data_IF_416536951446
#
_entry.id   IF_416536951446
#
_cell.length_a   1.000
_cell.length_b   1.000
_cell.length_c   1.000
_cell.angle_alpha   90.00
_cell.angle_beta   90.00
_cell.angle_gamma   90.00
#
_symmetry.space_group_name_H-M   'P 1'
#
loop_
_entity.id
_entity.type
_entity.pdbx_description
1 polymer ?
#
# COMPACT_ATOMS: atom_id res chain seq x y z
N UNK A 1 -21.62 -12.38 13.99
CA UNK A 1 -20.72 -12.80 12.91
C UNK A 1 -20.16 -13.30 12.54
N UNK A 2 -20.22 -14.80 13.09
CA UNK A 2 -19.15 -15.50 13.64
C UNK A 2 -18.03 -16.64 12.46
N UNK A 3 -18.96 -16.82 11.47
CA UNK A 3 -19.00 -17.98 10.48
C UNK A 3 -17.83 -17.59 9.31
N UNK A 4 -18.52 -16.14 8.74
CA UNK A 4 -18.05 -15.53 7.60
C UNK A 4 -16.97 -14.44 7.49
N UNK A 5 -16.53 -14.41 8.46
CA UNK A 5 -15.46 -13.50 9.25
C UNK A 5 -14.28 -13.88 8.64
N UNK A 6 -13.69 -14.95 8.37
CA UNK A 6 -12.89 -15.93 8.73
C UNK A 6 -12.41 -15.81 6.83
N UNK A 7 -13.54 -16.20 6.41
CA UNK A 7 -13.66 -16.44 5.11
C UNK A 7 -13.09 -15.15 4.20
N UNK A 8 -14.20 -14.22 4.92
CA UNK A 8 -13.41 -12.75 4.30
C UNK A 8 -12.46 -12.52 4.53
N UNK A 9 -11.69 -12.45 5.43
CA UNK A 9 -10.33 -12.60 5.06
C UNK A 9 -9.27 -12.99 4.36
N UNK A 10 -10.16 -14.12 3.99
CA UNK A 10 -8.84 -15.42 3.42
C UNK A 10 -9.53 -14.21 1.61
N UNK A 11 -10.70 -14.08 1.21
CA UNK A 11 -11.15 -13.50 0.09
C UNK A 11 -10.21 -11.89 -0.12
N UNK A 12 -9.95 -11.22 0.76
CA UNK A 12 -9.36 -9.89 0.94
C UNK A 12 -8.38 -10.40 0.85
N UNK A 13 -7.38 -11.31 1.44
CA UNK A 13 -6.05 -11.55 1.29
C UNK A 13 -5.44 -11.66 -0.18
N UNK A 14 -6.36 -12.71 -1.18
CA UNK A 14 -6.69 -13.05 -2.34
C UNK A 14 -6.67 -11.89 -3.32
N UNK A 15 -7.71 -11.14 -3.08
CA UNK A 15 -7.42 -9.58 -3.82
C UNK A 15 -6.57 -8.74 -3.72
N UNK A 16 -5.82 -8.79 -2.54
CA UNK A 16 -4.52 -8.05 -2.11
C UNK A 16 -3.90 -8.18 -3.38
N UNK A 17 -3.27 -9.74 -3.61
CA UNK A 17 -2.43 -10.37 -3.90
C UNK A 17 -2.73 -10.41 -5.60
N UNK A 18 -3.56 -10.03 -6.02
CA UNK A 18 -4.03 -10.15 -7.01
C UNK A 18 -4.27 -8.22 -7.45
N UNK A 19 -4.19 -7.95 -6.99
CA UNK A 19 -4.05 -5.81 -6.44
C UNK A 19 -2.55 -5.43 -6.58
N UNK A 20 -1.60 -6.59 -6.21
CA UNK A 20 -0.45 -6.44 -6.02
C UNK A 20 0.65 -6.46 -7.59
N UNK A 21 -0.24 -8.05 -7.63
CA UNK A 21 -0.05 -8.49 -9.16
C UNK A 21 0.03 -7.64 -10.42
N UNK A 22 -1.55 -6.71 -10.39
CA UNK A 22 -1.73 -6.28 -11.27
C UNK A 22 -1.05 -4.72 -11.40
N UNK A 23 -1.03 -4.26 -10.38
CA UNK A 23 0.13 -3.01 -10.15
C UNK A 23 1.46 -2.92 -10.04
N UNK A 24 2.19 -4.21 -10.10
CA UNK A 24 3.30 -4.34 -10.42
C UNK A 24 3.65 -4.22 -12.14
N UNK A 25 2.65 -5.31 -12.87
CA UNK A 25 2.35 -5.14 -14.39
C UNK A 25 2.47 -3.69 -14.93
N UNK A 26 1.16 -3.16 -14.47
CA UNK A 26 1.11 -1.65 -14.57
C UNK A 26 2.16 -0.72 -14.78
N UNK A 27 2.58 -0.62 -13.37
CA UNK A 27 4.10 -0.23 -12.88
C UNK A 27 4.86 -0.48 -13.89
N UNK A 28 5.47 -1.57 -14.19
CA UNK A 28 6.55 -2.37 -15.45
C UNK A 28 6.07 -1.83 -16.44
N UNK A 29 5.23 -1.92 -16.99
CA UNK A 29 4.16 -0.69 -18.24
C UNK A 29 4.51 0.26 -18.49
N UNK A 30 4.35 1.12 -17.50
CA UNK A 30 4.79 2.65 -17.39
C UNK A 30 5.93 2.93 -17.63
N UNK A 31 6.81 1.98 -16.72
CA UNK A 31 8.21 2.23 -16.60
C UNK A 31 9.11 2.05 -18.31
N UNK A 32 8.45 1.23 -18.98
CA UNK A 32 8.78 0.58 -20.22
C UNK A 32 8.84 1.59 -21.83
N UNK A 33 7.26 2.73 -21.51
CA UNK A 33 6.61 2.41 -22.29
C UNK A 33 6.39 4.47 -22.44
N UNK A 34 7.15 4.96 -22.39
CA UNK A 34 7.39 6.66 -22.14
C UNK A 34 8.56 7.54 -23.02
N UNK A 35 8.73 6.37 -24.27
CA UNK A 35 9.37 7.60 -25.53
C UNK A 35 8.41 7.87 -26.57
N UNK A 36 7.34 7.75 -26.76
CA UNK A 36 6.98 7.97 -27.99
C UNK A 36 5.05 8.32 -27.68
N UNK A 37 4.48 8.94 -27.01
CA UNK A 37 3.32 9.88 -27.09
C UNK A 37 3.80 11.56 -26.29
N UNK A 38 3.54 11.92 -27.27
CA UNK A 38 2.79 13.82 -27.34
C UNK A 38 1.79 13.65 -26.64
N UNK A 39 1.88 13.93 -25.09
CA UNK A 39 1.32 14.98 -24.48
C UNK A 39 2.38 15.12 -23.15
N UNK A 40 2.73 16.78 -23.39
CA UNK A 40 3.08 17.89 -22.68
C UNK A 40 3.48 17.70 -21.19
N UNK A 41 3.28 16.04 -20.46
CA UNK A 41 3.71 16.28 -19.27
C UNK A 41 4.84 15.76 -18.75
N UNK A 42 6.08 16.53 -18.47
CA UNK A 42 7.40 16.24 -18.39
C UNK A 42 7.68 14.80 -17.67
N UNK A 43 7.90 14.13 -18.14
CA UNK A 43 8.30 12.48 -17.75
C UNK A 43 8.00 11.67 -16.52
N UNK A 44 7.56 11.07 -17.23
CA UNK A 44 6.70 10.05 -16.31
C UNK A 44 7.69 9.24 -14.97
N UNK A 45 8.45 10.28 -14.33
CA UNK A 45 9.31 10.12 -13.39
C UNK A 45 9.05 8.58 -12.29
N UNK A 46 9.88 8.38 -11.78
CA UNK A 46 9.86 7.40 -10.35
C UNK A 46 8.50 8.07 -9.51
N UNK A 47 8.77 9.79 -9.27
CA UNK A 47 8.21 10.29 -8.54
C UNK A 47 6.50 10.69 -8.59
N UNK A 48 5.98 10.25 -9.74
CA UNK A 48 4.91 10.35 -10.34
C UNK A 48 3.99 8.90 -10.26
N UNK A 49 4.91 7.26 -10.60
CA UNK A 49 4.27 6.44 -9.95
C UNK A 49 3.93 6.57 -8.05
N UNK A 50 4.68 6.87 -7.62
CA UNK A 50 4.57 6.93 -5.94
C UNK A 50 3.72 7.94 -5.43
N UNK A 51 3.14 9.50 -5.88
CA UNK A 51 2.35 10.00 -6.00
C UNK A 51 0.72 9.08 -6.27
N UNK A 52 0.65 8.87 -7.90
CA UNK A 52 -0.22 8.10 -7.59
C UNK A 52 -0.95 6.39 -6.82
N UNK A 53 0.95 5.85 -6.22
CA UNK A 53 0.27 4.89 -5.46
C UNK A 53 -0.17 5.23 -3.66
N UNK A 54 0.21 6.60 -3.50
CA UNK A 54 -0.21 7.56 -2.55
C UNK A 54 -1.26 7.50 -2.44
N UNK A 55 -2.31 8.40 -3.44
CA UNK A 55 -3.42 8.69 -3.51
C UNK A 55 -4.50 7.44 -3.85
N UNK A 56 -4.32 6.35 -4.40
CA UNK A 56 -4.36 4.86 -4.32
C UNK A 56 -5.12 4.14 -3.21
N UNK A 57 -3.82 4.73 -1.91
CA UNK A 57 -4.11 4.26 -0.55
C UNK A 57 -4.69 4.88 0.30
N UNK A 58 -4.65 6.40 0.40
CA UNK A 58 -5.12 7.59 0.81
C UNK A 58 -6.99 6.97 0.30
N UNK A 59 -7.41 6.59 -0.60
CA UNK A 59 -8.76 6.33 -1.00
C UNK A 59 -8.85 5.14 -0.71
N UNK A 60 -8.24 3.94 -0.94
CA UNK A 60 -8.46 3.17 0.30
C UNK A 60 -8.76 2.80 2.09
N UNK A 61 -7.59 3.67 2.53
CA UNK A 61 -7.73 3.65 4.09
C UNK A 61 -9.21 4.64 4.10
N UNK A 62 -9.53 5.96 3.32
CA UNK A 62 -11.11 6.30 3.45
C UNK A 62 -12.10 5.29 3.16
N UNK A 63 -12.11 4.49 2.11
CA UNK A 63 -13.16 3.46 2.06
C UNK A 63 -13.12 2.57 3.24
N UNK A 64 -11.91 2.25 3.78
CA UNK A 64 -11.64 1.19 5.05
C UNK A 64 -11.86 2.20 6.04
N UNK A 65 -12.32 2.92 7.05
CA UNK A 65 -12.31 4.06 7.53
C UNK A 65 -14.42 3.76 7.76
N UNK A 66 -14.59 4.30 6.32
CA UNK A 66 -16.51 4.69 6.13
C UNK A 66 -17.33 2.72 6.72
N UNK A 67 -15.72 1.92 5.92
CA UNK A 67 -16.91 0.85 5.58
C UNK A 67 -16.86 -0.38 7.01
N UNK A 68 -16.00 0.09 8.03
CA UNK A 68 -15.43 -0.56 9.15
C UNK A 68 -15.79 0.05 10.28
N UNK A 69 -16.45 -0.30 11.50
CA UNK A 69 -16.89 0.35 12.66
C UNK A 69 -15.34 -0.09 13.54
N UNK A 70 -15.24 1.25 14.53
CA UNK A 70 -13.80 1.28 15.39
C UNK A 70 -13.57 -0.07 16.47
N UNK A 71 -14.77 -1.14 16.51
CA UNK A 71 -14.59 -2.69 17.35
C UNK A 71 -14.34 -3.80 16.32
N UNK A 72 -14.27 -3.29 14.93
CA UNK A 72 -13.84 -4.90 14.41
C UNK A 72 -12.83 -5.74 14.72
N UNK A 73 -11.48 -4.96 14.99
CA UNK A 73 -10.98 -6.51 15.79
C UNK A 73 -10.99 -6.98 17.20
N UNK A 74 -12.20 -6.70 17.50
CA UNK A 74 -12.03 -7.05 18.96
C UNK A 74 -13.64 -8.02 19.19
N UNK A 75 -14.62 -7.90 18.53
CA UNK A 75 -15.57 -8.83 18.21
C UNK A 75 -17.10 -8.25 18.81
N UNK A 76 -17.78 -9.03 18.05
CA UNK A 76 -19.34 -8.28 17.95
C UNK A 76 -19.56 -7.02 18.77
N UNK A 77 -19.08 -5.87 18.08
CA UNK A 77 -19.75 -4.94 18.55
C UNK A 77 -21.59 -4.27 18.20
N UNK A 78 -22.02 -3.96 19.31
CA UNK A 78 -23.52 -3.13 19.15
C UNK A 78 -23.50 -1.92 18.94
N UNK A 79 -22.59 -1.19 18.25
CA UNK A 79 -22.24 0.16 17.64
C UNK A 79 -22.89 0.31 16.34
N UNK A 80 -23.74 1.48 16.48
CA UNK A 80 -23.91 1.36 14.55
C UNK A 80 -22.78 1.70 13.76
N UNK A 81 -23.11 0.72 12.71
CA UNK A 81 -21.79 1.50 11.80
C UNK A 81 -22.88 2.20 10.98
N UNK A 82 -22.12 3.13 10.18
CA UNK A 82 -22.43 4.39 9.42
C UNK A 82 -23.01 3.73 8.16
N UNK A 83 -22.66 2.95 7.69
CA UNK A 83 -23.58 2.18 6.20
C UNK A 83 -23.26 0.92 6.66
N UNK A 84 -24.42 -0.44 6.31
CA UNK A 84 -24.53 -1.68 5.87
C UNK A 84 -22.84 -2.53 5.38
N UNK A 85 -22.38 -2.92 6.69
CA UNK A 85 -20.82 -3.67 6.52
C UNK A 85 -21.41 -4.30 5.03
N UNK A 86 -20.60 -3.51 4.00
CA UNK A 86 -20.72 -4.71 2.87
C UNK A 86 -19.36 -5.25 2.76
N UNK A 87 -19.39 -6.34 2.66
CA UNK A 87 -18.27 -7.47 2.21
C UNK A 87 -17.26 -7.38 0.65
N UNK A 88 -18.42 -6.83 0.00
CA UNK A 88 -17.94 -6.45 -1.25
C UNK A 88 -16.99 -5.62 -1.64
N UNK A 89 -17.13 -4.27 -1.12
CA UNK A 89 -16.19 -3.46 -0.63
C UNK A 89 -15.18 -3.74 0.19
N UNK A 90 -15.15 -4.22 1.42
CA UNK A 90 -13.58 -5.02 2.32
C UNK A 90 -13.19 -5.49 1.23
N UNK A 91 -13.61 -6.78 0.48
CA UNK A 91 -12.49 -7.06 -0.34
C UNK A 91 -11.52 -5.95 -1.60
N UNK A 92 -12.96 -5.22 -1.94
CA UNK A 92 -12.44 -4.39 -3.00
C UNK A 92 -11.37 -3.30 -2.23
N UNK A 93 -11.35 -2.92 -1.17
CA UNK A 93 -10.24 -2.30 -0.45
C UNK A 93 -9.17 -2.62 -0.32
N UNK A 94 -8.90 -4.57 -0.08
CA UNK A 94 -8.07 -5.23 -0.26
C UNK A 94 -7.50 -5.15 -1.90
N UNK A 95 -7.77 -5.19 -2.62
CA UNK A 95 -7.75 -4.95 -4.05
C UNK A 95 -6.50 -3.49 -3.86
N UNK A 96 -7.38 -2.38 -3.46
CA UNK A 96 -6.88 -1.04 -3.91
C UNK A 96 -5.72 -0.91 -3.16
N UNK A 97 -5.52 -1.50 -1.72
CA UNK A 97 -4.25 -1.52 -1.25
C UNK A 97 -3.44 -2.22 -1.55
N UNK A 98 -3.10 -3.51 -2.25
CA UNK A 98 -2.08 -4.61 -2.89
C UNK A 98 -1.88 -4.18 -4.30
N UNK A 99 -2.52 -3.05 -5.42
CA UNK A 99 -2.42 -2.46 -5.99
C UNK A 99 -1.63 -1.01 -6.09
N UNK A 100 -2.22 -0.28 -4.84
CA UNK A 100 -1.38 0.79 -3.93
C UNK A 100 0.74 0.36 -4.00
N UNK A 101 0.46 -0.75 -2.86
CA UNK A 101 1.51 -1.27 -2.70
C UNK A 101 2.60 -1.88 -3.65
N UNK A 102 2.07 -2.56 -4.43
CA UNK A 102 3.39 -2.67 -5.32
C UNK A 102 4.12 -1.74 -6.13
N UNK A 103 3.00 -0.86 -6.08
CA UNK A 103 3.50 1.08 -6.68
C UNK A 103 4.40 1.44 -5.76
N UNK A 104 4.61 1.33 -4.60
CA UNK A 104 5.48 1.60 -3.45
C UNK A 104 7.06 0.70 -4.03
N UNK A 105 6.73 -0.77 -3.44
CA UNK A 105 7.55 -1.42 -3.40
C UNK A 105 8.28 -1.42 -5.14
N UNK A 106 7.58 -1.77 -6.07
CA UNK A 106 8.38 -1.39 -7.77
C UNK A 106 9.44 -0.20 -7.30
N UNK A 107 8.90 0.64 -6.94
CA UNK A 107 9.54 1.95 -7.40
C UNK A 107 10.87 2.37 -6.06
N UNK A 108 10.64 1.91 -4.94
CA UNK A 108 12.15 1.50 -3.87
C UNK A 108 13.04 0.39 -5.00
N UNK A 109 12.27 -0.75 -5.12
CA UNK A 109 13.17 -1.93 -5.82
C UNK A 109 13.80 -1.08 -6.97
N UNK A 110 13.40 -0.08 -8.06
CA UNK A 110 14.24 0.52 -9.06
C UNK A 110 15.38 1.35 -8.31
N UNK A 111 14.89 2.54 -7.35
CA UNK A 111 15.98 3.27 -6.62
C UNK A 111 17.12 2.03 -6.29
N UNK A 112 16.64 1.15 -5.64
CA UNK A 112 17.65 -0.08 -5.27
C UNK A 112 18.53 -0.65 -6.47
N UNK A 113 18.03 -1.09 -7.52
CA UNK A 113 19.09 -1.27 -8.62
C UNK A 113 19.51 0.07 -9.69
N UNK A 114 19.16 1.37 -9.31
CA UNK A 114 20.06 2.30 -10.08
C UNK A 114 21.16 2.42 -8.98
N UNK A 115 21.22 2.80 -8.04
CA UNK A 115 22.13 3.39 -6.74
C UNK A 115 22.87 2.47 -6.42
N UNK A 116 22.57 1.07 -6.27
CA UNK A 116 23.54 -0.26 -5.64
C UNK A 116 23.62 -1.19 -6.45
N UNK A 117 23.35 -0.75 -7.78
CA UNK A 117 23.79 -2.05 -8.75
C UNK A 117 24.61 -2.77 -8.55
N UNK A 118 25.59 -2.91 -7.98
CA UNK A 118 26.82 -3.71 -7.75
C UNK A 118 26.61 -4.47 -6.62
N UNK A 119 25.68 -3.81 -5.80
CA UNK A 119 25.33 -4.25 -4.43
C UNK A 119 24.21 -4.57 -3.98
N UNK A 120 23.01 -5.15 -4.99
CA UNK A 120 21.93 -4.73 -5.23
C UNK A 120 20.66 -5.92 -4.27
N UNK A 121 21.74 -7.01 -4.05
CA UNK A 121 21.16 -8.19 -3.56
C UNK A 121 21.68 -7.45 -1.86
N UNK A 122 22.49 -7.55 -1.69
CA UNK A 122 22.33 -6.80 -0.19
C UNK A 122 21.62 -5.59 0.41
N UNK A 123 21.84 -4.49 -0.54
CA UNK A 123 20.46 -3.30 -0.40
C UNK A 123 18.97 -3.83 -0.21
N UNK A 124 18.36 -4.74 -1.01
CA UNK A 124 17.33 -5.66 -1.07
C UNK A 124 17.16 -6.45 0.16
N UNK A 125 18.12 -7.65 0.76
CA UNK A 125 17.91 -7.87 1.66
C UNK A 125 17.50 -7.33 2.84
N UNK A 126 18.58 -6.41 3.02
CA UNK A 126 18.49 -4.63 3.87
C UNK A 126 16.46 -4.39 4.11
N UNK A 127 16.32 -3.79 2.23
CA UNK A 127 15.08 -3.78 3.02
C UNK A 127 13.88 -5.12 3.10
N UNK A 128 13.98 -5.80 2.58
CA UNK A 128 13.25 -7.07 3.01
C UNK A 128 13.37 -7.20 4.90
N UNK A 129 14.29 -7.36 5.66
CA UNK A 129 14.64 -7.23 6.73
C UNK A 129 13.91 -5.77 7.57
N UNK A 130 13.65 -5.01 6.80
CA UNK A 130 13.12 -3.51 7.70
C UNK A 130 11.51 -4.36 7.36
N UNK A 131 10.90 -4.33 6.48
CA UNK A 131 9.60 -4.95 6.23
C UNK A 131 9.10 -6.24 7.05
N UNK A 132 10.10 -7.03 7.15
CA UNK A 132 9.57 -7.89 8.56
C UNK A 132 9.53 -7.69 9.46
N UNK A 133 10.16 -6.88 10.03
CA UNK A 133 10.44 -5.67 11.31
C UNK A 133 9.52 -5.28 11.25
N UNK A 134 8.96 -4.26 10.24
CA UNK A 134 7.72 -3.26 10.53
C UNK A 134 6.37 -4.47 10.18
N UNK A 135 5.94 -5.19 10.21
CA UNK A 135 4.95 -6.23 9.88
C UNK A 135 4.68 -6.45 11.49
N UNK A 136 5.73 -6.97 11.65
CA UNK A 136 5.97 -7.44 13.26
C UNK A 136 5.54 -7.02 14.39
N UNK A 137 5.81 -5.16 13.84
CA UNK A 137 5.60 -4.58 15.14
C UNK A 137 4.10 -4.04 14.62
N UNK A 138 3.64 -4.08 13.36
CA UNK A 138 2.25 -4.19 13.02
C UNK A 138 1.39 -5.22 13.50
N UNK A 139 1.72 -6.43 14.25
CA UNK A 139 0.99 -7.30 14.30
C UNK A 139 0.99 -6.97 16.05
N UNK A 140 2.18 -6.45 16.53
CA UNK A 140 2.38 -6.43 18.10
C UNK A 140 1.16 -5.33 18.36
N UNK A 141 1.41 -4.48 17.76
CA UNK A 141 0.10 -3.11 18.14
C UNK A 141 -1.23 -3.31 17.53
N UNK A 142 -1.53 -4.33 16.43
CA UNK A 142 -2.61 -5.14 16.19
C UNK A 142 -3.80 -5.93 17.30
N UNK A 143 -2.53 -6.14 18.06
CA UNK A 143 -3.65 -6.87 19.43
C UNK A 143 -3.98 -5.42 20.35
N UNK A 144 -3.69 -4.57 20.47
CA UNK A 144 -4.00 -3.28 21.20
C UNK A 144 -4.85 -2.28 20.95
N UNK A 145 -4.97 -2.03 19.71
CA UNK A 145 -5.71 -0.91 19.31
C UNK A 145 -6.44 -0.85 17.96
N UNK A 146 -7.37 -0.46 17.85
CA UNK A 146 -8.50 -0.43 17.35
C UNK A 146 -8.19 -0.19 15.89
N UNK A 147 -9.23 -0.60 14.62
CA UNK A 147 -8.79 -0.15 13.56
C UNK A 147 -8.35 1.03 13.23
N UNK A 148 -9.46 2.52 13.78
CA UNK A 148 -9.14 3.88 13.42
C UNK A 148 -7.77 4.27 13.92
N UNK A 149 -7.23 3.95 15.03
CA UNK A 149 -5.80 4.09 15.31
C UNK A 149 -4.61 3.85 14.59
N UNK A 150 -5.32 2.03 13.90
CA UNK A 150 -3.87 1.48 13.20
C UNK A 150 -4.15 2.40 11.60
N UNK A 151 -5.11 2.51 10.98
CA UNK A 151 -5.28 3.48 10.00
C UNK A 151 -4.64 4.85 10.03
N UNK A 152 -4.75 5.73 10.88
CA UNK A 152 -3.97 7.06 11.51
C UNK A 152 -2.69 6.71 11.32
N UNK A 153 -2.64 5.89 12.42
CA UNK A 153 -0.59 5.39 12.13
C UNK A 153 -0.19 5.06 10.74
N UNK A 154 -1.13 4.08 10.12
CA UNK A 154 -0.55 4.46 8.61
C UNK A 154 -0.53 5.17 7.62
N UNK A 155 -1.61 5.89 8.09
CA UNK A 155 -1.71 7.47 7.23
C UNK A 155 -0.38 7.93 7.23
N UNK A 156 0.18 8.12 8.82
CA UNK A 156 1.11 9.36 9.28
C UNK A 156 2.02 8.41 8.81
N UNK A 157 2.90 7.22 9.04
CA UNK A 157 3.63 6.66 8.42
C UNK A 157 3.96 6.38 6.99
N UNK A 158 3.04 6.56 6.20
CA UNK A 158 3.05 6.71 4.78
C UNK A 158 3.02 7.88 3.91
N UNK A 159 2.61 8.95 4.40
CA UNK A 159 2.97 10.10 4.18
C UNK A 159 4.51 10.36 4.25
N UNK A 160 5.04 10.03 5.45
CA UNK A 160 6.80 10.45 5.91
C UNK A 160 7.26 9.29 4.62
N UNK A 161 7.22 8.22 4.78
CA UNK A 161 7.40 7.72 3.53
C UNK A 161 7.89 8.23 2.14
N UNK A 162 6.36 8.30 1.88
CA UNK A 162 6.63 8.90 0.14
C UNK A 162 6.98 10.36 0.26
N UNK A 163 7.44 11.25 1.77
CA UNK A 163 7.79 12.78 1.23
C UNK A 163 9.82 12.58 1.09
N UNK A 164 9.65 11.17 2.00
CA UNK A 164 11.11 10.40 2.33
C UNK A 164 11.75 9.75 1.14
N UNK A 165 10.93 9.20 0.17
CA UNK A 165 11.40 8.94 -0.94
C UNK A 165 11.27 9.68 -2.22
N UNK A 166 10.56 11.30 -2.28
CA UNK A 166 10.39 12.26 -3.12
C UNK A 166 11.99 12.73 -2.80
N UNK A 167 12.29 13.04 -1.60
CA UNK A 167 13.98 13.79 -1.21
C UNK A 167 14.82 12.54 -2.10
N UNK A 168 14.78 11.32 -1.29
CA UNK A 168 15.62 10.35 -2.13
C UNK A 168 15.66 10.53 -3.81
N UNK A 169 14.85 10.28 -4.35
CA UNK A 169 14.51 10.20 -6.01
C UNK A 169 15.50 11.89 -6.42
N UNK A 170 14.75 13.08 -5.84
CA UNK A 170 15.54 14.33 -5.90
C UNK A 170 17.33 14.37 -5.99
N UNK A 171 17.63 13.45 -5.21
CA UNK A 171 18.93 13.40 -4.85
C UNK A 171 19.84 12.41 -6.11
N UNK A 172 19.09 11.43 -6.35
CA UNK A 172 19.44 10.60 -7.24
C UNK A 172 19.09 11.49 -8.98
N UNK A 173 18.38 12.37 -9.10
CA UNK A 173 18.53 12.91 -10.15
C UNK A 173 19.24 14.01 -10.36
N UNK A 174 19.95 14.33 -9.68
CA UNK A 174 21.02 15.49 -9.66
C UNK A 174 22.65 15.06 -9.98
#
# INVERSE_FOLDING_TARGET
MGTNTKQLLGYTGILVGVGEVTGGLLCSILGKKSSRSDSKFSGLSRSTVIIISFLINIVAYGLIFVNLPNDSPFGDSYTKSFIKPNQYLAVFCGFLLGLGDSGFTTQIYNIIGVKYSDNSSSATSLFMFMQAMSAAISFFYSNQFGIYAQLIILIIVMTIGTLSFLVVDKFISI
#
